data_IF_078284126459
#
_entry.id   IF_078284126459
#
_cell.length_a   1.000
_cell.length_b   1.000
_cell.length_c   1.000
_cell.angle_alpha   90.00
_cell.angle_beta   90.00
_cell.angle_gamma   90.00
#
_symmetry.space_group_name_H-M   'P 1'
#
loop_
_entity.id
_entity.type
_entity.pdbx_description
1 polymer ?
#
# COMPACT_ATOMS: atom_id res chain seq x y z
N UNK A 1 -18.09 -18.20 -16.99
CA UNK A 1 -17.51 -18.18 -15.58
C UNK A 1 -17.73 -16.84 -15.27
N UNK A 2 -18.86 -16.71 -14.39
CA UNK A 2 -17.94 -15.15 -13.28
C UNK A 2 -17.29 -14.99 -12.67
N UNK A 3 -16.23 -14.31 -12.98
CA UNK A 3 -15.02 -14.20 -12.10
C UNK A 3 -15.74 -14.08 -10.57
N UNK A 4 -14.95 -14.84 -9.65
CA UNK A 4 -15.10 -14.83 -8.28
C UNK A 4 -14.77 -13.12 -8.17
N UNK A 5 -16.12 -12.56 -7.62
CA UNK A 5 -16.21 -11.15 -7.31
C UNK A 5 -15.19 -10.97 -6.15
N UNK A 6 -14.18 -11.73 -5.39
CA UNK A 6 -13.51 -11.04 -4.26
C UNK A 6 -12.49 -10.10 -4.62
N UNK A 7 -11.99 -10.40 -6.16
CA UNK A 7 -10.46 -9.91 -6.58
C UNK A 7 -10.60 -8.85 -6.96
N UNK A 8 -11.40 -8.41 -7.65
CA UNK A 8 -12.26 -6.50 -8.04
C UNK A 8 -11.95 -5.99 -6.62
N UNK A 9 -13.41 -6.11 -6.16
CA UNK A 9 -13.66 -5.82 -4.90
C UNK A 9 -11.83 -5.77 -3.67
N UNK A 10 -10.90 -6.65 -3.55
CA UNK A 10 -9.80 -6.36 -2.75
C UNK A 10 -8.58 -5.33 -4.30
N UNK A 11 -8.62 -5.22 -5.11
CA UNK A 11 -8.00 -4.42 -6.02
C UNK A 11 -8.61 -2.83 -6.12
N UNK A 12 -9.74 -2.77 -5.66
CA UNK A 12 -10.32 -1.45 -5.20
C UNK A 12 -10.20 -0.89 -3.87
N UNK A 13 -10.26 -2.05 -3.08
CA UNK A 13 -9.61 -1.92 -1.60
C UNK A 13 -8.09 -1.30 -1.49
N UNK A 14 -7.18 -2.09 -2.07
CA UNK A 14 -5.93 -1.33 -2.76
C UNK A 14 -5.84 -0.39 -3.19
N UNK A 15 -6.28 0.21 -4.06
CA UNK A 15 -6.33 0.98 -4.56
C UNK A 15 -6.64 2.56 -4.07
N UNK A 16 -7.52 1.94 -2.81
CA UNK A 16 -7.97 2.98 -1.63
C UNK A 16 -6.91 3.76 -0.80
N UNK A 17 -6.19 2.10 -0.04
CA UNK A 17 -5.33 2.48 0.24
C UNK A 17 -4.40 3.69 -0.02
N UNK A 18 -3.96 2.96 -1.40
CA UNK A 18 -2.68 3.78 -1.91
C UNK A 18 -3.29 5.11 -1.90
N UNK A 19 -4.44 5.57 -2.36
CA UNK A 19 -4.89 7.21 -2.50
C UNK A 19 -4.96 7.84 -1.30
N UNK A 20 -4.87 7.00 -0.17
CA UNK A 20 -4.92 7.32 1.47
C UNK A 20 -3.26 8.07 1.54
N UNK A 21 -2.16 7.69 1.20
CA UNK A 21 -0.81 8.11 1.48
C UNK A 21 -0.47 9.40 0.36
N UNK A 22 -1.45 9.01 -0.91
CA UNK A 22 -1.50 10.60 -1.74
C UNK A 22 -2.00 11.58 -1.32
N UNK A 23 -3.09 11.18 -0.14
CA UNK A 23 -3.13 12.78 0.60
C UNK A 23 -2.06 13.21 1.49
N UNK A 24 -1.25 12.19 2.27
CA UNK A 24 -0.69 12.92 2.87
C UNK A 24 0.83 13.47 2.41
N UNK A 25 1.15 13.22 0.89
CA UNK A 25 2.27 13.27 0.04
C UNK A 25 1.61 14.94 -0.59
N UNK A 26 0.77 14.69 -0.77
CA UNK A 26 0.54 15.99 -1.59
C UNK A 26 0.62 17.50 -0.18
N UNK A 27 1.47 18.14 -1.27
CA UNK A 27 1.65 19.62 -0.97
C UNK A 27 2.55 19.59 0.28
N UNK A 28 3.40 18.06 0.94
CA UNK A 28 4.15 18.25 1.64
C UNK A 28 5.63 18.42 1.54
N UNK A 29 6.32 19.74 2.36
CA UNK A 29 7.29 20.29 2.06
C UNK A 29 8.67 19.04 2.61
N UNK A 30 9.84 19.57 2.21
CA UNK A 30 10.81 18.61 2.50
C UNK A 30 11.66 18.40 4.27
N UNK A 31 11.12 19.69 4.60
CA UNK A 31 11.35 19.67 6.27
C UNK A 31 10.58 18.96 6.51
N UNK A 32 9.28 18.76 6.67
CA UNK A 32 7.93 17.76 7.30
C UNK A 32 8.40 16.26 6.44
N UNK A 33 8.83 16.35 5.28
CA UNK A 33 8.63 14.86 5.13
C UNK A 33 10.18 13.93 5.51
N UNK A 34 11.10 15.02 5.95
CA UNK A 34 12.01 14.61 6.65
C UNK A 34 12.38 14.47 8.23
N UNK A 35 11.07 15.16 8.42
CA UNK A 35 11.31 15.06 9.90
C UNK A 35 11.11 13.86 10.64
N UNK A 36 11.55 13.85 11.82
CA UNK A 36 11.48 12.68 12.51
C UNK A 36 10.92 13.30 13.90
N UNK A 37 10.03 12.62 14.83
CA UNK A 37 9.35 12.93 16.25
C UNK A 37 10.55 12.38 17.39
N UNK A 38 11.04 11.44 16.84
CA UNK A 38 12.63 11.20 18.03
C UNK A 38 13.65 10.58 16.96
N UNK A 39 15.48 10.75 17.43
CA UNK A 39 15.79 10.16 16.86
C UNK A 39 15.83 8.36 16.43
N UNK A 40 14.97 7.67 16.71
CA UNK A 40 14.87 6.44 16.55
C UNK A 40 13.60 6.35 15.85
N UNK A 41 12.90 7.07 15.68
CA UNK A 41 11.62 6.99 14.95
C UNK A 41 11.85 6.79 13.40
N UNK A 42 10.83 6.65 12.64
CA UNK A 42 10.53 6.67 10.92
C UNK A 42 10.32 8.19 10.77
N UNK A 43 11.03 8.66 10.06
CA UNK A 43 10.20 9.96 9.05
C UNK A 43 9.24 9.40 7.89
N UNK A 44 8.38 10.41 7.23
CA UNK A 44 7.08 9.98 6.45
C UNK A 44 8.18 9.68 5.14
N UNK A 45 9.48 10.16 4.63
CA UNK A 45 10.22 9.42 3.59
C UNK A 45 10.74 8.32 3.89
N UNK A 46 10.79 7.67 5.25
CA UNK A 46 11.54 6.85 5.73
C UNK A 46 10.44 5.01 5.48
N UNK A 47 8.84 5.86 5.59
CA UNK A 47 7.77 4.83 5.91
C UNK A 47 7.51 4.84 4.29
N UNK A 48 7.52 6.03 3.41
CA UNK A 48 7.00 5.67 2.03
C UNK A 48 7.97 4.95 1.27
N UNK A 49 9.52 5.24 1.18
CA UNK A 49 10.27 4.49 0.61
C UNK A 49 10.37 2.68 1.21
N UNK A 50 9.86 2.52 2.50
CA UNK A 50 9.78 0.98 2.47
C UNK A 50 8.58 0.68 1.89
N UNK A 51 7.10 1.51 2.06
CA UNK A 51 6.66 0.97 1.36
C UNK A 51 6.81 0.67 -0.10
N UNK A 52 7.47 1.58 -0.95
CA UNK A 52 8.18 1.60 -2.33
C UNK A 52 9.11 0.11 -2.47
N UNK A 53 9.45 -0.14 -1.69
CA UNK A 53 10.74 -1.17 -1.26
C UNK A 53 9.96 -2.78 -1.68
N UNK A 54 8.79 -2.17 -0.92
CA UNK A 54 7.59 -3.67 -0.50
C UNK A 54 6.88 -4.19 -1.88
N UNK A 55 6.31 -2.71 -2.26
CA UNK A 55 5.89 -2.60 -3.84
C UNK A 55 7.00 -3.24 -5.05
N UNK A 56 8.29 -3.46 -4.60
CA UNK A 56 9.19 -3.53 -5.48
C UNK A 56 9.60 -5.27 -5.27
N UNK A 57 9.91 -5.44 -4.18
CA UNK A 57 9.37 -6.72 -3.81
C UNK A 57 8.42 -8.01 -4.18
N UNK A 58 7.36 -7.56 -3.78
CA UNK A 58 6.07 -8.30 -4.59
C UNK A 58 5.90 -7.93 -5.72
N UNK A 59 6.21 -6.70 -6.91
CA UNK A 59 6.14 -6.94 -8.29
C UNK A 59 7.39 -8.14 -9.25
N UNK A 60 8.57 -8.18 -8.39
CA UNK A 60 9.55 -9.25 -8.29
C UNK A 60 8.94 -10.77 -8.15
N UNK A 61 8.08 -10.91 -7.03
CA UNK A 61 7.49 -12.31 -7.12
C UNK A 61 7.05 -12.93 -7.81
N UNK A 62 6.28 -11.67 -8.68
CA UNK A 62 5.32 -12.20 -9.71
C UNK A 62 5.47 -11.85 -10.94
N UNK A 63 7.10 -11.95 -10.55
CA UNK A 63 8.07 -11.80 -12.41
C UNK A 63 7.83 -10.13 -13.12
N UNK A 64 7.79 -9.09 -12.76
CA UNK A 64 7.21 -8.34 -13.35
C UNK A 64 9.13 -7.74 -13.03
N UNK A 65 10.10 -7.19 -14.23
CA UNK A 65 10.93 -6.06 -13.63
C UNK A 65 10.84 -5.10 -12.77
N UNK A 66 11.77 -4.92 -11.80
CA UNK A 66 11.18 -4.34 -11.15
C UNK A 66 12.29 -2.93 -10.71
N UNK A 67 12.37 -1.40 -11.10
CA UNK A 67 13.47 -0.88 -10.81
C UNK A 67 14.67 -0.56 -9.78
N UNK A 68 15.12 -1.94 -8.96
CA UNK A 68 15.89 -2.25 -8.00
C UNK A 68 15.23 -1.61 -6.56
N UNK A 69 16.58 -1.84 -5.41
CA UNK A 69 15.87 -1.69 -4.24
C UNK A 69 15.80 -0.73 -3.26
N UNK A 70 16.34 0.23 -3.99
CA UNK A 70 16.61 1.31 -2.81
C UNK A 70 16.22 2.82 -3.36
N UNK A 71 15.20 4.03 -3.67
CA UNK A 71 15.36 5.12 -3.93
C UNK A 71 16.43 5.81 -3.57
N UNK A 72 16.99 5.59 -2.14
CA UNK A 72 17.76 6.70 -1.47
C UNK A 72 16.78 7.22 -0.83
N UNK A 73 18.28 8.69 -0.44
CA UNK A 73 17.20 9.99 -0.25
C UNK A 73 16.81 11.19 -1.50
N UNK A 74 15.60 11.01 -1.61
CA UNK A 74 14.76 11.61 -2.65
C UNK A 74 14.16 12.66 -1.96
N UNK A 75 13.94 14.01 -3.40
CA UNK A 75 12.85 15.04 -2.78
C UNK A 75 11.57 14.43 -2.83
N UNK A 76 10.54 15.34 -1.95
CA UNK A 76 9.59 14.40 -1.69
C UNK A 76 8.47 14.91 -3.08
N UNK A 77 9.05 15.01 -4.05
CA UNK A 77 8.33 15.08 -5.38
C UNK A 77 8.84 13.70 -5.99
N UNK A 78 10.25 13.52 -6.13
CA UNK A 78 10.86 12.43 -6.67
C UNK A 78 9.69 10.83 -5.87
N UNK A 79 9.77 11.04 -4.89
CA UNK A 79 9.17 9.56 -3.65
C UNK A 79 7.54 9.85 -4.33
N UNK A 80 6.99 10.87 -4.49
CA UNK A 80 5.91 10.56 -4.96
C UNK A 80 5.45 10.08 -6.38
N UNK A 81 6.61 10.70 -7.57
CA UNK A 81 6.53 10.54 -8.46
C UNK A 81 6.41 8.97 -8.51
N UNK A 82 7.47 8.22 -8.17
CA UNK A 82 8.06 6.71 -8.31
C UNK A 82 6.11 6.49 -7.46
N UNK A 83 6.33 6.37 -6.13
CA UNK A 83 4.95 5.99 -5.43
C UNK A 83 3.74 5.98 -6.34
N UNK A 84 3.32 7.33 -7.35
CA UNK A 84 2.23 6.84 -8.39
C UNK A 84 2.74 5.56 -9.56
N UNK A 85 3.73 5.76 -9.95
CA UNK A 85 4.55 4.94 -10.96
C UNK A 85 4.16 3.59 -10.23
N UNK A 86 4.61 2.84 -9.17
CA UNK A 86 4.05 1.64 -8.42
C UNK A 86 2.73 1.31 -8.34
N UNK A 87 1.91 2.12 -8.45
CA UNK A 87 0.48 2.23 -8.33
C UNK A 87 -0.14 1.67 -10.11
N UNK A 88 0.24 2.21 -10.48
CA UNK A 88 0.32 1.83 -12.07
C UNK A 88 0.84 0.74 -12.24
N UNK A 89 2.05 0.11 -11.80
CA UNK A 89 2.69 -0.82 -12.05
C UNK A 89 1.84 -1.97 -11.72
N UNK A 90 1.19 -1.85 -10.64
CA UNK A 90 0.56 -3.19 -9.47
C UNK A 90 -0.64 -2.72 -10.50
N UNK A 91 -1.22 -2.06 -10.17
CA UNK A 91 -2.94 -2.11 -11.30
C UNK A 91 -2.83 -3.08 -11.86
N UNK A 92 -1.77 -2.37 -13.27
CA UNK A 92 -1.28 -3.38 -14.21
C UNK A 92 -1.27 -4.62 -14.10
N UNK A 93 -0.75 -4.86 -13.29
CA UNK A 93 -0.28 -6.52 -12.88
C UNK A 93 -1.48 -6.78 -11.97
N UNK A 94 -2.55 -6.55 -11.76
CA UNK A 94 -3.86 -6.82 -10.99
C UNK A 94 -4.97 -6.78 -12.00
N UNK A 95 -4.52 -6.44 -13.27
CA UNK A 95 -5.79 -6.54 -14.66
C UNK A 95 -5.09 -7.30 -15.75
N UNK A 96 -4.37 -8.16 -15.04
CA UNK A 96 -3.66 -9.83 -16.17
C UNK A 96 -4.95 -11.04 -15.86
N UNK A 97 -5.37 -11.41 -17.00
CA UNK A 97 -6.13 -12.30 -17.13
C UNK A 97 -5.47 -13.61 -16.35
N UNK A 98 -6.06 -14.65 -15.88
CA UNK A 98 -5.82 -15.43 -15.30
C UNK A 98 -4.68 -15.49 -13.85
N UNK A 99 -5.36 -15.17 -12.81
CA UNK A 99 -4.26 -14.31 -11.94
C UNK A 99 -4.57 -15.25 -10.21
N UNK A 100 -4.65 -16.79 -10.85
CA UNK A 100 -4.49 -17.96 -9.69
C UNK A 100 -3.50 -18.20 -9.51
N UNK A 101 -2.58 -17.11 -9.16
CA UNK A 101 -0.74 -17.64 -8.52
C UNK A 101 -1.25 -17.83 -7.02
N UNK A 102 -0.94 -19.12 -6.47
CA UNK A 102 -0.53 -19.48 -5.34
C UNK A 102 1.17 -19.55 -5.25
N UNK A 103 2.01 -18.76 -4.74
CA UNK A 103 3.07 -18.49 -5.07
C UNK A 103 3.99 -19.09 -3.62
N UNK A 104 4.66 -19.86 -3.54
CA UNK A 104 5.69 -19.38 -1.99
C UNK A 104 6.50 -18.39 -2.50
N UNK A 105 6.27 -17.61 -1.27
CA UNK A 105 7.07 -16.36 -1.05
C UNK A 105 8.34 -17.19 -0.71
N UNK A 106 9.51 -16.56 -0.71
CA UNK A 106 11.36 -16.86 -0.92
C UNK A 106 11.15 -16.85 0.93
N UNK A 107 10.37 -16.31 1.62
CA UNK A 107 10.43 -16.06 2.87
C UNK A 107 9.56 -16.75 4.03
N UNK A 108 8.59 -17.58 3.14
CA UNK A 108 7.55 -18.32 3.85
C UNK A 108 7.73 -20.18 3.00
N UNK A 109 9.12 -20.63 3.80
CA UNK A 109 9.35 -21.49 2.80
C UNK A 109 8.39 -22.97 2.89
N UNK A 110 7.46 -22.39 3.03
CA UNK A 110 6.40 -23.95 3.57
C UNK A 110 4.47 -23.10 3.11
N UNK A 111 4.75 -22.26 2.81
CA UNK A 111 3.13 -21.46 2.75
C UNK A 111 3.13 -20.56 1.73
N UNK A 112 2.03 -21.20 0.66
CA UNK A 112 1.45 -20.35 -0.30
C UNK A 112 0.91 -18.76 -0.24
N UNK A 113 1.33 -18.30 -0.60
CA UNK A 113 0.40 -16.91 -0.48
C UNK A 113 -0.33 -17.20 -2.04
N UNK A 114 -1.97 -16.74 -1.53
CA UNK A 114 -3.02 -16.88 -2.64
C UNK A 114 -2.72 -14.71 -2.95
N UNK A 115 -2.91 -14.94 -4.87
CA UNK A 115 -2.62 -13.28 -4.94
C UNK A 115 -3.81 -12.46 -4.04
N UNK A 116 -4.77 -12.97 -3.74
CA UNK A 116 -5.79 -12.34 -2.91
C UNK A 116 -4.98 -11.84 -1.99
N UNK A 117 -4.65 -13.06 -0.98
CA UNK A 117 -3.68 -12.52 0.14
C UNK A 117 -2.92 -11.47 -0.03
N UNK A 118 -2.39 -11.30 -1.16
CA UNK A 118 -1.17 -10.42 -1.25
C UNK A 118 -1.87 -9.20 -1.36
N UNK A 119 -2.65 -8.96 -2.69
CA UNK A 119 -3.49 -7.84 -2.33
C UNK A 119 -3.42 -7.03 -1.14
N UNK A 120 -4.09 -7.78 -0.37
CA UNK A 120 -4.92 -7.55 0.92
C UNK A 120 -3.66 -7.62 2.20
N UNK A 121 -2.75 -8.19 2.27
CA UNK A 121 -1.38 -7.80 2.65
C UNK A 121 -1.19 -6.69 2.64
N UNK A 122 -0.81 -5.77 1.21
CA UNK A 122 -0.51 -4.64 0.88
C UNK A 122 -1.25 -3.65 1.55
N UNK A 123 -2.69 -3.70 1.15
CA UNK A 123 -3.50 -2.88 1.51
C UNK A 123 -3.55 -2.74 2.90
N UNK A 124 -3.62 -3.59 4.04
CA UNK A 124 -3.10 -3.42 5.00
C UNK A 124 -2.20 -2.27 5.68
N UNK A 125 -0.93 -2.82 5.02
CA UNK A 125 0.20 -2.52 4.96
C UNK A 125 0.11 -0.91 5.14
N UNK A 126 -0.23 -0.86 4.03
CA UNK A 126 -0.56 0.88 3.34
C UNK A 126 -1.31 1.73 4.24
N UNK A 127 -2.68 1.11 4.71
CA UNK A 127 -3.48 1.55 6.04
C UNK A 127 -2.73 1.69 7.37
N UNK A 128 -2.06 0.97 7.25
CA UNK A 128 -0.81 1.00 8.89
C UNK A 128 0.32 2.25 8.96
N UNK A 129 0.79 1.78 7.46
CA UNK A 129 1.85 3.55 7.39
C UNK A 129 0.89 4.75 7.14
N UNK A 130 -0.14 4.70 6.67
CA UNK A 130 -1.09 6.00 6.34
C UNK A 130 -1.52 6.18 7.74
N UNK A 131 -1.79 5.75 9.12
CA UNK A 131 -2.23 6.29 9.93
C UNK A 131 -0.51 6.72 11.16
N UNK A 132 0.18 6.05 10.60
CA UNK A 132 1.69 6.66 10.97
C UNK A 132 1.90 8.08 10.29
N UNK A 133 2.04 8.27 9.15
CA UNK A 133 2.15 9.00 8.43
C UNK A 133 0.83 11.10 8.88
N UNK A 134 0.05 10.07 9.26
CA UNK A 134 -0.85 11.46 9.88
C UNK A 134 -0.52 11.70 10.87
N UNK A 135 -0.80 10.85 11.96
CA UNK A 135 0.21 11.11 13.29
C UNK A 135 1.23 11.86 13.07
N UNK A 136 2.38 11.56 12.41
CA UNK A 136 3.39 12.48 12.13
C UNK A 136 2.96 13.73 11.58
N UNK A 137 2.26 13.83 10.55
CA UNK A 137 1.70 14.96 9.74
C UNK A 137 1.09 16.33 10.69
N UNK A 138 0.44 16.19 11.57
CA UNK A 138 -0.44 16.46 12.66
C UNK A 138 0.58 17.02 13.74
N UNK A 139 1.68 15.94 14.59
CA UNK A 139 2.65 16.59 15.22
C UNK A 139 3.25 17.79 14.76
N UNK A 140 3.43 17.74 13.29
CA UNK A 140 4.22 18.59 13.07
C UNK A 140 3.35 19.93 12.56
N UNK A 141 2.69 19.73 11.73
CA UNK A 141 1.20 20.83 11.44
C UNK A 141 0.41 20.53 11.99
N UNK A 142 -0.79 21.12 13.17
CA UNK A 142 -1.92 20.40 14.13
C UNK A 142 -3.02 21.30 12.80
N UNK A 143 -2.78 22.23 12.24
CA UNK A 143 -3.81 22.61 11.37
C UNK A 143 -4.20 21.74 10.31
N UNK A 144 -2.96 20.85 9.91
CA UNK A 144 -3.65 20.06 8.79
C UNK A 144 -4.47 18.78 9.12
N UNK A 145 -5.34 18.78 8.15
CA UNK A 145 -6.42 17.84 8.24
C UNK A 145 -6.45 16.68 7.51
N UNK A 146 -6.72 15.49 7.75
CA UNK A 146 -6.39 13.89 7.28
C UNK A 146 -8.00 14.08 6.20
N UNK A 147 -7.47 13.60 5.12
CA UNK A 147 -8.30 12.97 4.35
C UNK A 147 -9.89 11.88 4.79
N UNK A 148 -10.68 12.48 5.83
CA UNK A 148 -11.32 11.59 6.09
C UNK A 148 -12.48 10.80 5.11
N UNK A 149 -12.93 11.59 4.09
CA UNK A 149 -14.07 11.10 3.65
C UNK A 149 -12.88 9.97 2.74
N UNK A 150 -11.80 9.98 2.20
CA UNK A 150 -11.43 8.86 1.51
C UNK A 150 -10.75 7.74 2.87
N UNK A 151 -10.30 7.93 3.74
CA UNK A 151 -10.66 6.81 5.23
C UNK A 151 -12.02 6.25 5.60
N UNK A 152 -12.83 7.19 5.47
CA UNK A 152 -14.36 6.31 5.42
C UNK A 152 -14.44 4.98 4.39
N UNK A 153 -13.78 5.97 3.27
CA UNK A 153 -14.51 5.01 2.17
C UNK A 153 -13.63 3.52 1.97
N UNK A 154 -12.00 3.73 2.49
CA UNK A 154 -11.26 2.58 3.04
C UNK A 154 -11.81 1.56 3.84
N UNK A 155 -12.63 2.40 5.14
CA UNK A 155 -12.76 1.57 6.46
C UNK A 155 -14.23 0.46 5.90
N UNK A 156 -15.39 1.36 5.16
CA UNK A 156 -16.48 0.67 4.46
C UNK A 156 -15.95 -0.89 3.50
N UNK A 157 -14.95 -0.75 2.72
CA UNK A 157 -14.01 -1.44 2.11
C UNK A 157 -13.17 -2.31 2.68
N UNK A 158 -12.41 -2.36 3.78
CA UNK A 158 -11.73 -2.79 4.66
C UNK A 158 -12.83 -3.79 5.49
N UNK A 159 -13.78 -3.60 6.13
CA UNK A 159 -15.08 -4.23 6.45
C UNK A 159 -16.12 -4.98 5.88
N UNK A 160 -15.69 -5.19 4.18
CA UNK A 160 -16.37 -5.87 3.49
C UNK A 160 -15.93 -7.10 3.01
N UNK A 161 -14.29 -6.90 3.12
CA UNK A 161 -13.10 -8.24 3.04
C UNK A 161 -13.32 -9.01 4.07
N UNK A 162 -13.56 -8.33 5.23
CA UNK A 162 -13.36 -8.76 6.85
C UNK A 162 -14.82 -9.63 6.20
N UNK A 163 -15.85 -9.48 5.94
CA UNK A 163 -17.21 -10.09 5.97
C UNK A 163 -16.97 -11.31 4.77
N UNK A 164 -16.39 -11.35 3.70
CA UNK A 164 -16.37 -11.94 2.84
C UNK A 164 -15.13 -13.29 3.13
N UNK A 165 -14.15 -12.74 3.65
CA UNK A 165 -13.09 -13.73 4.18
C UNK A 165 -13.51 -14.93 5.34
N UNK A 166 -14.73 -14.17 5.74
CA UNK A 166 -15.29 -14.99 7.10
C UNK A 166 -16.23 -16.11 6.49
N UNK A 167 -16.84 -15.11 5.23
CA UNK A 167 -17.81 -16.29 4.42
C UNK A 167 -17.24 -17.44 4.06
N UNK A 168 -15.85 -17.30 3.44
CA UNK A 168 -14.92 -18.79 2.93
C UNK A 168 -14.59 -19.62 3.48
N UNK A 169 -13.89 -18.98 4.98
CA UNK A 169 -13.92 -20.00 5.76
C UNK A 169 -15.16 -20.72 6.60
N UNK A 170 -16.02 -20.35 6.36
CA UNK A 170 -16.82 -20.89 6.82
C UNK A 170 -18.05 -22.46 6.34
N UNK A 171 -17.05 -22.28 4.93
CA UNK A 171 -17.92 -23.24 3.84
C UNK A 171 -16.82 -24.86 4.03
#
# INVERSE_FOLDING_TARGET
>A
MKEPTPIKELCEFHKTCHKLIDTVLRDIDAGLFAWRPAPNSRSISEMLHHSIRVDNWFLQQFGLDSPGDDPGETSPQAALTEWVARRHALLALFSRPNLEWTRLLPDHKSVRHGFAEVILHMAHHYLYHYAQMVYLRRMYDRDWSPALHEWEAANYLAGAQTRAIHALMSQ
#
